data_IF_420733686960
#
_entry.id   IF_420733686960
#
_cell.length_a   1.000
_cell.length_b   1.000
_cell.length_c   1.000
_cell.angle_alpha   90.00
_cell.angle_beta   90.00
_cell.angle_gamma   90.00
#
_symmetry.space_group_name_H-M   'P 1'
#
loop_
_entity.id
_entity.type
_entity.pdbx_description
1 polymer ?
#
# COMPACT_ATOMS: atom_id res chain seq x y z
N UNK A 1 -23.11 -17.12 10.48
CA UNK A 1 -21.76 -17.21 10.01
C UNK A 1 -21.41 -15.30 9.78
N UNK A 2 -19.89 -15.33 9.66
CA UNK A 2 -19.18 -13.71 9.13
C UNK A 2 -18.26 -13.86 8.26
N UNK A 3 -17.87 -13.44 7.56
CA UNK A 3 -16.61 -13.15 6.98
C UNK A 3 -16.19 -11.72 6.98
N UNK A 4 -14.99 -11.49 7.07
CA UNK A 4 -14.07 -10.58 7.36
C UNK A 4 -13.18 -10.38 6.43
N UNK A 5 -13.07 -9.40 5.30
CA UNK A 5 -12.28 -9.60 4.35
C UNK A 5 -11.26 -8.59 4.56
N UNK A 6 -10.08 -8.87 4.78
CA UNK A 6 -8.83 -8.19 4.73
C UNK A 6 -8.57 -7.59 3.82
N UNK A 7 -8.49 -8.32 3.02
CA UNK A 7 -7.56 -8.09 1.44
C UNK A 7 -8.33 -6.65 0.89
N UNK A 8 -9.40 -6.56 1.34
CA UNK A 8 -10.50 -5.46 0.82
C UNK A 8 -9.96 -4.33 0.25
N UNK A 9 -8.82 -3.85 0.58
CA UNK A 9 -8.13 -2.64 0.00
C UNK A 9 -7.68 -2.78 -1.39
N UNK A 10 -7.37 -3.91 -1.42
CA UNK A 10 -6.65 -5.04 -3.00
C UNK A 10 -7.69 -5.44 -4.16
N UNK A 11 -9.58 -5.23 -3.93
CA UNK A 11 -10.35 -5.71 -4.38
C UNK A 11 -10.90 -6.37 -3.46
N UNK A 12 -10.19 -7.06 -2.66
CA UNK A 12 -11.07 -8.62 -2.24
C UNK A 12 -10.92 -9.79 -2.14
N UNK A 13 -10.79 -10.88 -2.19
CA UNK A 13 -10.75 -12.42 -1.97
C UNK A 13 -12.44 -12.76 -2.19
N UNK A 14 -12.69 -12.53 -1.34
CA UNK A 14 -13.89 -13.41 -1.87
C UNK A 14 -15.23 -12.63 -2.42
N UNK A 15 -15.59 -14.00 -3.65
CA UNK A 15 -16.90 -13.39 -4.15
C UNK A 15 -17.58 -12.77 -4.31
N UNK A 16 -18.38 -13.22 -3.02
CA UNK A 16 -19.51 -12.57 -2.48
C UNK A 16 -19.67 -11.52 -1.93
N UNK A 17 -18.65 -10.66 -1.83
CA UNK A 17 -18.20 -9.61 -1.46
C UNK A 17 -18.10 -8.85 -2.88
N UNK A 18 -19.00 -8.11 -3.29
CA UNK A 18 -19.12 -7.31 -4.15
C UNK A 18 -19.18 -5.96 -4.16
N UNK A 19 -19.03 -5.57 -3.06
CA UNK A 19 -18.57 -3.84 -2.62
C UNK A 19 -18.30 -3.91 -1.74
N UNK A 20 -17.30 -2.70 -1.58
CA UNK A 20 -16.89 -2.18 0.11
C UNK A 20 -17.89 -1.39 1.06
N UNK A 21 -17.95 -1.86 2.20
CA UNK A 21 -18.34 -1.49 3.36
C UNK A 21 -17.52 0.34 4.18
N UNK A 22 -18.42 0.74 4.66
CA UNK A 22 -17.89 1.76 5.66
C UNK A 22 -17.66 1.50 6.87
N UNK A 23 -16.37 2.34 7.39
CA UNK A 23 -17.14 2.66 8.98
C UNK A 23 -18.29 2.77 9.86
N UNK A 24 -18.79 3.40 9.14
CA UNK A 24 -20.34 3.98 9.11
C UNK A 24 -21.36 2.88 9.04
N UNK A 25 -21.27 2.36 8.07
CA UNK A 25 -22.14 1.24 7.55
C UNK A 25 -21.12 -0.54 6.80
N UNK A 26 -20.22 -1.14 8.42
CA UNK A 26 -19.50 -1.84 7.88
C UNK A 26 -19.68 -2.98 7.86
N UNK A 27 -21.23 -3.09 7.88
CA UNK A 27 -21.46 -5.08 7.17
C UNK A 27 -23.04 -4.99 6.09
N UNK A 28 -22.80 -5.54 5.70
CA UNK A 28 -23.54 -6.51 4.77
C UNK A 28 -24.38 -7.94 4.83
N UNK A 29 -25.52 -8.12 4.62
CA UNK A 29 -25.83 -9.75 4.75
C UNK A 29 -26.18 -10.35 3.32
N UNK A 30 -25.67 -11.70 2.93
CA UNK A 30 -25.63 -11.74 1.48
C UNK A 30 -26.16 -13.77 1.86
N UNK A 31 -26.66 -14.23 1.01
CA UNK A 31 -26.78 -15.84 1.28
C UNK A 31 -26.89 -16.26 2.63
N UNK A 32 -27.61 -15.30 3.75
CA UNK A 32 -27.64 -15.61 5.52
C UNK A 32 -26.34 -15.39 6.09
N UNK A 33 -25.60 -14.76 5.27
CA UNK A 33 -23.94 -14.29 5.98
C UNK A 33 -23.56 -13.36 6.13
N UNK A 34 -23.40 -12.91 6.88
CA UNK A 34 -22.69 -11.01 7.50
C UNK A 34 -21.13 -11.09 6.92
N UNK A 35 -21.12 -10.16 6.18
CA UNK A 35 -20.22 -9.88 5.45
C UNK A 35 -19.23 -8.32 5.72
N UNK A 36 -17.80 -8.55 6.28
CA UNK A 36 -17.39 -7.27 6.55
C UNK A 36 -16.03 -7.24 5.91
N UNK A 37 -16.13 -5.52 5.01
CA UNK A 37 -15.49 -5.23 3.53
C UNK A 37 -15.18 -3.82 4.04
N UNK A 38 -14.86 -3.32 5.21
CA UNK A 38 -14.12 -2.13 5.39
C UNK A 38 -12.84 -1.59 5.34
N UNK A 39 -12.56 -1.12 4.30
CA UNK A 39 -11.12 -0.60 3.68
C UNK A 39 -10.78 0.36 4.58
N UNK A 40 -9.33 0.17 4.65
CA UNK A 40 -8.66 1.58 5.72
C UNK A 40 -8.93 0.68 7.42
N UNK A 41 -9.10 -0.78 7.69
CA UNK A 41 -9.36 -0.45 8.75
C UNK A 41 -8.78 -0.35 9.93
N UNK A 42 -7.13 -0.15 10.07
CA UNK A 42 -6.20 0.68 10.72
C UNK A 42 -6.73 1.97 11.05
N UNK A 43 -7.39 2.93 10.56
CA UNK A 43 -8.14 4.17 10.37
C UNK A 43 -8.99 4.59 11.52
N UNK A 44 -9.42 3.19 11.82
CA UNK A 44 -10.21 3.08 13.27
C UNK A 44 -9.90 3.13 14.25
N UNK A 45 -7.88 3.08 14.80
CA UNK A 45 -7.38 2.65 15.82
C UNK A 45 -6.19 3.81 15.80
N UNK A 46 -6.54 5.29 15.45
CA UNK A 46 -5.30 5.81 14.58
C UNK A 46 -4.44 6.17 15.51
N UNK A 47 -4.49 6.27 17.07
CA UNK A 47 -3.30 6.12 18.11
C UNK A 47 -2.35 5.00 17.82
N UNK A 48 -2.84 3.69 18.14
CA UNK A 48 -1.86 2.86 17.39
C UNK A 48 -1.67 2.53 16.30
N UNK A 49 -2.02 2.78 15.22
CA UNK A 49 -1.75 2.60 14.05
C UNK A 49 -0.68 3.46 13.40
N UNK A 50 -0.59 4.82 13.95
CA UNK A 50 0.20 6.08 13.96
C UNK A 50 1.45 5.37 14.54
N UNK A 51 1.59 5.10 15.37
CA UNK A 51 2.34 4.22 16.20
C UNK A 51 3.37 3.71 15.69
N UNK A 52 2.45 2.63 15.13
CA UNK A 52 2.97 1.74 14.13
C UNK A 52 3.49 1.24 13.14
N UNK A 53 2.77 2.15 11.95
CA UNK A 53 3.05 2.77 11.10
C UNK A 53 4.70 3.74 10.93
N UNK A 54 4.70 4.58 11.78
CA UNK A 54 5.93 5.68 12.12
C UNK A 54 7.12 4.57 12.44
N UNK A 55 6.98 3.65 13.81
CA UNK A 55 8.01 3.02 14.05
C UNK A 55 8.23 2.05 12.55
N UNK A 56 7.37 1.25 12.00
CA UNK A 56 7.90 0.55 10.68
C UNK A 56 8.84 1.56 9.88
N UNK A 57 8.52 2.65 9.61
CA UNK A 57 9.04 3.69 8.64
C UNK A 57 9.82 4.52 9.06
N UNK A 58 10.50 4.91 10.48
CA UNK A 58 11.35 5.75 10.68
C UNK A 58 12.74 5.78 10.06
N UNK A 59 13.24 4.95 10.15
CA UNK A 59 14.47 4.29 9.67
C UNK A 59 14.35 5.06 8.07
N UNK A 60 13.82 4.68 7.42
CA UNK A 60 13.78 5.68 5.94
C UNK A 60 13.61 6.87 5.58
N UNK A 61 12.48 7.43 6.99
CA UNK A 61 12.57 8.44 6.92
C UNK A 61 13.71 9.49 6.99
N UNK A 62 14.31 8.78 8.45
CA UNK A 62 15.70 9.53 8.34
C UNK A 62 17.05 9.22 7.49
N UNK A 63 16.80 8.46 7.02
CA UNK A 63 17.68 7.74 5.55
C UNK A 63 17.78 9.07 4.95
N UNK A 64 16.66 9.08 4.53
CA UNK A 64 15.85 10.62 3.37
C UNK A 64 16.36 11.69 3.46
N UNK A 65 16.59 12.43 5.17
CA UNK A 65 16.41 13.05 5.69
C UNK A 65 17.95 13.96 6.18
N UNK A 66 18.54 12.77 6.14
CA UNK A 66 20.08 13.03 6.96
C UNK A 66 20.87 13.01 5.11
N UNK A 67 20.55 12.20 3.84
CA UNK A 67 21.28 11.84 2.75
C UNK A 67 21.16 12.29 1.28
N UNK A 68 19.60 12.60 1.58
CA UNK A 68 19.30 13.07 -0.04
C UNK A 68 18.24 11.67 -0.03
N UNK A 69 17.68 11.77 -1.49
CA UNK A 69 16.63 10.60 -2.25
C UNK A 69 17.70 10.06 -2.18
N UNK A 70 18.41 10.25 -3.48
CA UNK A 70 19.52 9.54 -4.06
C UNK A 70 20.29 8.63 -3.62
N UNK A 71 20.89 9.14 -2.62
CA UNK A 71 22.05 8.78 -1.90
C UNK A 71 21.19 7.55 -0.97
N UNK A 72 20.18 7.96 -0.20
CA UNK A 72 19.50 7.09 0.60
C UNK A 72 18.99 6.48 -0.04
N UNK A 73 18.59 5.92 -1.33
CA UNK A 73 18.19 4.67 -2.10
C UNK A 73 19.06 4.06 -2.39
N UNK A 74 20.83 4.58 -3.35
CA UNK A 74 21.58 3.80 -3.60
C UNK A 74 22.09 3.12 -2.10
N UNK A 75 22.37 3.76 -1.08
CA UNK A 75 22.35 3.09 0.44
C UNK A 75 21.80 1.79 0.76
N UNK A 76 20.06 1.69 0.76
CA UNK A 76 19.41 0.83 1.10
C UNK A 76 18.47 0.15 0.02
N UNK A 77 19.08 -0.66 -0.36
CA UNK A 77 18.19 -1.87 -1.17
C UNK A 77 16.43 -1.54 -0.96
N UNK A 78 16.15 -2.01 0.22
CA UNK A 78 14.80 -1.99 0.56
C UNK A 78 13.99 -0.82 0.58
N UNK A 79 14.84 0.41 0.46
CA UNK A 79 13.87 1.66 0.58
C UNK A 79 14.12 2.12 -1.28
N UNK A 80 15.38 1.56 -2.09
CA UNK A 80 14.78 1.60 -3.36
C UNK A 80 13.53 0.48 -4.31
N UNK A 81 13.47 -0.28 -3.28
CA UNK A 81 12.46 -1.25 -3.89
C UNK A 81 11.15 -0.98 -3.40
N UNK A 82 10.89 0.45 -3.31
CA UNK A 82 10.02 1.21 -2.87
C UNK A 82 9.52 2.27 -3.84
N UNK A 83 10.44 2.51 -4.54
CA UNK A 83 10.32 3.99 -5.94
C UNK A 83 10.05 3.22 -6.98
N UNK A 84 8.50 3.79 -7.02
CA UNK A 84 7.47 3.69 -8.17
C UNK A 84 7.64 4.27 -9.45
N UNK A 85 8.40 5.78 -9.19
CA UNK A 85 8.22 6.74 -10.06
C UNK A 85 9.39 7.92 -9.65
N UNK A 86 10.23 8.19 -10.93
CA UNK A 86 11.34 8.39 -10.39
C UNK A 86 12.07 9.60 -11.38
N UNK A 87 11.58 11.06 -11.36
CA UNK A 87 11.84 11.97 -12.78
C UNK A 87 11.30 11.99 -13.53
N UNK A 88 10.02 11.54 -13.46
CA UNK A 88 8.74 10.84 -14.49
C UNK A 88 8.46 9.67 -15.06
N UNK A 89 9.89 8.96 -14.99
CA UNK A 89 9.77 7.67 -15.36
C UNK A 89 8.91 6.87 -14.52
N UNK A 90 8.16 5.74 -14.63
CA UNK A 90 7.97 4.72 -13.84
C UNK A 90 8.92 3.59 -13.69
N UNK A 91 9.40 3.31 -12.68
CA UNK A 91 10.33 1.93 -12.01
C UNK A 91 10.17 1.42 -11.95
N UNK A 92 8.91 0.98 -10.96
CA UNK A 92 8.65 -0.55 -10.65
C UNK A 92 7.34 -0.81 -12.05
N UNK A 93 8.03 -2.16 -12.19
CA UNK A 93 7.23 -2.70 -12.99
C UNK A 93 5.98 -3.33 -13.02
N UNK A 94 5.26 -3.47 -11.62
CA UNK A 94 4.30 -4.22 -11.70
C UNK A 94 2.91 -2.81 -12.18
N UNK A 95 3.73 -1.30 -11.84
CA UNK A 95 2.85 -0.49 -11.97
C UNK A 95 3.28 0.02 -13.16
N UNK A 96 3.88 -0.55 -14.24
CA UNK A 96 4.15 -0.33 -15.77
C UNK A 96 3.28 -0.72 -16.56
N UNK A 97 3.16 -2.46 -15.69
CA UNK A 97 2.27 -3.28 -16.32
C UNK A 97 0.63 -3.21 -16.33
N UNK A 98 0.73 -2.45 -14.96
CA UNK A 98 -1.07 -2.38 -14.50
C UNK A 98 -1.69 -1.44 -15.26
N UNK A 99 -0.65 0.18 -15.55
CA UNK A 99 -1.47 0.63 -16.43
C UNK A 99 -1.30 0.94 -17.78
N UNK A 100 -0.53 -0.17 -18.38
CA UNK A 100 -0.01 0.04 -19.94
C UNK A 100 1.09 0.89 -20.22
N UNK A 101 1.56 0.83 -19.25
CA UNK A 101 2.70 2.10 -19.59
C UNK A 101 4.04 1.58 -19.48
N UNK A 102 4.90 2.51 -20.32
CA UNK A 102 6.33 2.28 -20.25
C UNK A 102 7.27 2.08 -18.43
N UNK A 103 7.77 1.55 -18.49
CA UNK A 103 8.87 1.73 -17.33
C UNK A 103 10.38 1.18 -17.37
N UNK A 104 11.27 1.54 -16.41
CA UNK A 104 12.38 1.51 -16.79
C UNK A 104 13.16 0.52 -15.39
N UNK A 105 13.93 -0.10 -15.23
CA UNK A 105 14.62 -0.29 -13.86
C UNK A 105 15.36 0.90 -13.56
N UNK A 106 15.12 1.16 -11.76
CA UNK A 106 15.69 2.34 -11.45
C UNK A 106 17.32 2.71 -11.11
N UNK A 107 17.96 1.44 -11.37
CA UNK A 107 19.12 1.27 -11.54
C UNK A 107 19.55 1.74 -12.54
N UNK A 108 18.70 2.28 -13.79
CA UNK A 108 19.05 2.61 -15.09
C UNK A 108 18.81 3.89 -14.99
N UNK A 109 17.82 4.72 -14.53
CA UNK A 109 17.47 6.39 -14.35
C UNK A 109 18.22 7.03 -13.37
N UNK A 110 19.08 6.12 -12.35
CA UNK A 110 19.88 6.58 -11.67
C UNK A 110 21.19 7.27 -11.72
N UNK A 111 21.39 7.27 -13.04
CA UNK A 111 22.75 7.53 -13.71
C UNK A 111 22.73 9.16 -13.22
#
# INVERSE_FOLDING_TARGET
>A
SVIVDIAIDQGGTVETIDHYTTHDNPVFIKHDVIHYAVPNMPGATPRTSTMALANGNIEYLLAISKDGLEIAIQNKSSLASGVNVYKGIITYENLGMTLGLDFKELKEVLV
#
